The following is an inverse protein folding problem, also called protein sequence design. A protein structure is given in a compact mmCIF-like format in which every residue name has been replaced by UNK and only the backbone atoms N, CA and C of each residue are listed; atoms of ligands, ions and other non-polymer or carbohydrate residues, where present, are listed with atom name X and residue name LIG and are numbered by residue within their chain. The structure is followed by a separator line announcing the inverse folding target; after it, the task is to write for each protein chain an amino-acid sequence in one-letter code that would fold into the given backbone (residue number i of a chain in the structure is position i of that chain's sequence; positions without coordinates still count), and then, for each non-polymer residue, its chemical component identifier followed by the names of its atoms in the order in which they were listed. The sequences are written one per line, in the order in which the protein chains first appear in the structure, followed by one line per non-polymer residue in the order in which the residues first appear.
data_IF_844958158393
#
_entry.id   IF_844958158393
#
_cell.length_a   1.000
_cell.length_b   1.000
_cell.length_c   1.000
_cell.angle_alpha   90.00
_cell.angle_beta   90.00
_cell.angle_gamma   90.00
#
_symmetry.space_group_name_H-M   'P 1'
#
loop_
_entity.id
_entity.type
_entity.pdbx_description
1 polymer ?
#
# COMPACT_ATOMS: atom_id res chain seq x y z
N UNK A 1 19.79 -3.85 -21.72
CA UNK A 1 19.95 -2.82 -20.82
C UNK A 1 18.82 -3.23 -20.06
N UNK A 2 18.80 -2.80 -18.49
CA UNK A 2 17.74 -2.55 -17.71
C UNK A 2 17.09 -1.39 -17.98
N UNK A 3 16.33 -0.85 -18.49
CA UNK A 3 15.90 1.01 -18.52
C UNK A 3 15.69 1.13 -17.34
N UNK A 4 16.44 2.45 -16.70
CA UNK A 4 17.08 2.68 -15.07
C UNK A 4 15.82 3.69 -14.81
N UNK A 5 14.98 2.85 -14.70
CA UNK A 5 13.58 3.48 -14.19
C UNK A 5 13.44 3.83 -12.74
N UNK A 6 13.54 5.06 -12.08
CA UNK A 6 13.47 5.38 -11.16
C UNK A 6 11.99 4.82 -10.65
N UNK A 7 12.44 3.48 -9.30
CA UNK A 7 11.28 2.70 -8.76
C UNK A 7 10.45 3.59 -7.97
N UNK A 8 9.14 4.09 -7.76
CA UNK A 8 8.44 4.77 -7.39
C UNK A 8 8.29 3.91 -6.07
N UNK A 9 7.74 4.24 -5.11
CA UNK A 9 7.10 4.03 -3.75
C UNK A 9 5.48 3.66 -4.28
N UNK A 10 4.79 2.57 -3.66
CA UNK A 10 3.68 2.39 -3.78
C UNK A 10 2.91 1.94 -2.20
N UNK A 11 2.10 2.94 -1.64
CA UNK A 11 1.43 2.73 -0.68
C UNK A 11 0.15 1.69 -1.14
N UNK A 12 -0.37 0.76 -0.28
CA UNK A 12 -1.74 0.19 -0.04
C UNK A 12 -2.50 0.25 1.38
N UNK A 13 -3.59 1.49 1.29
CA UNK A 13 -3.59 1.61 2.38
C UNK A 13 -5.16 0.94 3.02
N UNK A 14 -5.39 0.10 3.72
CA UNK A 14 -5.99 -1.03 4.27
C UNK A 14 -5.15 -2.49 3.32
N UNK A 15 -3.88 -2.32 3.58
CA UNK A 15 -3.30 -3.29 2.25
C UNK A 15 -3.57 -5.06 3.19
N UNK A 16 -4.26 -4.71 4.77
CA UNK A 16 -3.63 -6.26 5.36
C UNK A 16 -4.36 -7.40 4.78
N UNK A 17 -5.53 -6.63 3.87
CA UNK A 17 -6.53 -7.81 3.31
C UNK A 17 -5.99 -8.72 1.77
N UNK A 18 -6.62 -9.52 1.72
CA UNK A 18 -6.43 -10.50 0.25
C UNK A 18 -6.04 -9.59 -0.70
N UNK A 19 -6.58 -8.72 -1.17
CA UNK A 19 -6.14 -7.86 -2.36
C UNK A 19 -5.17 -6.93 -2.21
N UNK A 20 -5.19 -6.30 -1.24
CA UNK A 20 -3.85 -5.12 -0.88
C UNK A 20 -2.56 -6.52 -0.67
N UNK A 21 -2.55 -7.89 -0.05
CA UNK A 21 -1.36 -8.42 -0.34
C UNK A 21 -0.88 -8.98 -1.16
N UNK A 22 -2.16 -9.19 -2.17
CA UNK A 22 -2.02 -9.66 -3.91
C UNK A 22 -1.59 -8.51 -4.40
N UNK A 23 -1.36 -7.57 -4.11
CA UNK A 23 -1.20 -5.88 -5.07
C UNK A 23 -0.05 -5.40 -4.51
N UNK A 24 0.18 -5.50 -3.35
CA UNK A 24 1.56 -5.50 -2.57
C UNK A 24 3.06 -6.22 -3.12
N UNK A 25 2.36 -7.96 -3.08
CA UNK A 25 2.99 -8.95 -3.52
C UNK A 25 3.56 -8.93 -5.05
N UNK A 26 2.93 -8.21 -6.10
CA UNK A 26 3.50 -8.30 -7.47
C UNK A 26 4.05 -7.39 -8.07
N UNK A 27 3.41 -5.98 -7.41
CA UNK A 27 4.82 -4.71 -7.22
C UNK A 27 6.09 -5.01 -6.85
N UNK A 28 6.00 -5.35 -5.07
CA UNK A 28 7.03 -5.44 -4.57
C UNK A 28 8.19 -6.85 -5.61
N UNK A 29 7.12 -7.84 -6.30
CA UNK A 29 7.90 -8.61 -7.12
C UNK A 29 8.55 -7.97 -8.18
N UNK A 30 8.02 -6.93 -8.68
CA UNK A 30 8.55 -5.68 -10.05
C UNK A 30 9.57 -4.65 -9.64
N UNK A 31 9.90 -5.07 -8.74
CA UNK A 31 11.41 -4.21 -7.89
C UNK A 31 10.69 -2.93 -7.35
N UNK A 32 9.14 -2.72 -7.04
CA UNK A 32 8.62 -1.44 -6.37
C UNK A 32 8.90 -1.51 -4.94
N UNK A 33 8.85 -0.16 -4.39
CA UNK A 33 8.93 -0.09 -3.04
C UNK A 33 7.65 -0.20 -2.23
N UNK A 34 7.37 -0.91 -1.71
CA UNK A 34 5.68 -1.29 -0.92
C UNK A 34 5.60 -0.95 0.18
N UNK A 35 4.63 0.37 0.54
CA UNK A 35 4.40 0.37 1.62
C UNK A 35 2.99 -0.35 2.09
N UNK A 36 2.70 -0.93 3.17
CA UNK A 36 1.54 -1.23 3.52
C UNK A 36 0.95 -0.85 4.80
N UNK A 37 0.11 -0.08 4.62
CA UNK A 37 -0.94 0.90 5.61
C UNK A 37 -2.17 -0.11 6.41
N UNK A 38 -2.14 0.25 7.30
CA UNK A 38 -3.10 -0.37 8.38
C UNK A 38 -3.66 1.02 9.37
N UNK A 39 -4.57 0.50 10.01
CA UNK A 39 -4.95 1.24 11.20
C UNK A 39 -4.15 1.07 12.74
N UNK A 40 -3.59 0.07 12.49
CA UNK A 40 -2.19 -0.48 13.13
C UNK A 40 -0.98 -0.79 12.90
N UNK A 41 -0.34 -0.29 13.46
CA UNK A 41 0.99 -0.60 12.54
C UNK A 41 1.46 -1.97 12.45
N UNK A 42 1.11 -2.99 13.78
CA UNK A 42 1.30 -3.70 14.19
C UNK A 42 1.14 -4.63 13.28
N UNK A 43 -0.42 -4.53 12.52
CA UNK A 43 -0.85 -5.50 11.55
C UNK A 43 -0.33 -5.30 10.08
N UNK A 44 0.22 -3.87 9.97
CA UNK A 44 0.94 -3.82 8.26
C UNK A 44 2.05 -4.35 8.45
N UNK A 45 2.99 -4.64 9.70
CA UNK A 45 4.03 -5.11 9.91
C UNK A 45 4.14 -6.42 9.51
N UNK A 46 3.40 -7.24 10.59
CA UNK A 46 2.77 -8.48 10.05
C UNK A 46 2.66 -8.80 8.49
N UNK A 47 1.72 -8.08 8.15
CA UNK A 47 1.11 -8.51 6.66
C UNK A 47 2.53 -8.19 5.66
N UNK A 48 3.20 -7.05 6.09
CA UNK A 48 4.91 -7.17 5.44
C UNK A 48 5.39 -8.09 5.16
N UNK A 49 5.20 -8.64 6.38
CA UNK A 49 6.28 -9.56 6.96
C UNK A 49 5.72 -10.95 5.72
N UNK A 50 4.71 -11.34 5.73
CA UNK A 50 4.09 -11.98 4.80
C UNK A 50 4.20 -12.27 3.82
N UNK A 51 4.39 -11.11 3.04
CA UNK A 51 4.42 -10.77 2.22
C UNK A 51 6.40 -10.82 1.66
N UNK A 52 7.00 -10.53 2.61
CA UNK A 52 8.14 -10.79 1.76
C UNK A 52 8.49 -11.84 1.85
N UNK A 53 8.56 -12.57 3.12
CA UNK A 53 8.60 -14.12 3.23
C UNK A 53 8.32 -14.92 2.00
N UNK A 54 7.10 -14.41 1.19
CA UNK A 54 7.06 -15.41 0.17
C UNK A 54 7.61 -15.13 -1.06
N UNK A 55 8.80 -13.42 -1.22
CA UNK A 55 9.40 -12.69 -1.92
C UNK A 55 11.08 -13.44 -2.09
N UNK A 56 11.38 -13.40 -1.12
CA UNK A 56 13.18 -13.72 -0.32
C UNK A 56 13.12 -12.84 -0.44
N UNK A 57 15.02 -12.50 -0.33
CA UNK A 57 15.64 -11.11 -0.50
C UNK A 57 15.08 -10.58 -1.90
N UNK A 58 15.77 -9.04 -1.66
CA UNK A 58 16.07 -8.42 -2.21
C UNK A 58 14.66 -7.33 -2.45
N UNK A 59 13.60 -7.72 -2.20
CA UNK A 59 12.02 -7.11 -1.97
C UNK A 59 12.22 -5.77 -0.92
N UNK A 60 11.61 -4.76 -1.24
CA UNK A 60 11.46 -3.67 -0.45
C UNK A 60 9.64 -3.62 -0.04
N UNK A 61 9.60 -4.44 1.04
CA UNK A 61 8.14 -4.49 1.84
C UNK A 61 8.25 -3.65 3.10
N UNK A 62 7.27 -2.91 3.36
CA UNK A 62 6.65 -2.27 4.67
C UNK A 62 5.84 -2.17 4.96
N UNK A 63 5.56 -2.27 6.40
CA UNK A 63 4.02 -2.37 7.62
C UNK A 63 4.18 -0.97 8.12
N UNK A 64 3.40 0.07 8.00
CA UNK A 64 3.05 1.12 9.08
C UNK A 64 1.79 1.47 8.83
N UNK A 65 1.53 2.71 9.83
CA UNK A 65 -0.33 3.08 9.57
C UNK A 65 -0.12 3.53 8.51
N UNK A 66 -1.75 4.03 7.98
CA UNK A 66 -1.81 4.46 6.68
C UNK A 66 -1.88 5.80 6.41
N UNK A 67 -1.48 6.74 7.22
CA UNK A 67 -1.63 8.21 7.30
C UNK A 67 0.39 8.12 7.05
N UNK A 68 1.19 7.61 7.96
CA UNK A 68 3.06 7.30 7.51
C UNK A 68 2.87 6.55 5.99
N UNK A 69 2.17 5.89 5.58
CA UNK A 69 2.16 5.01 4.12
C UNK A 69 2.11 6.29 3.06
N UNK A 70 0.07 6.88 3.47
CA UNK A 70 -0.07 8.18 2.60
C UNK A 70 1.27 9.09 2.08
N UNK A 71 2.16 9.25 3.25
CA UNK A 71 3.24 10.53 3.18
C UNK A 71 4.59 10.17 2.67
N UNK A 72 4.58 8.75 2.88
CA UNK A 72 6.10 8.35 2.19
C UNK A 72 5.55 7.86 0.69
N UNK A 73 4.39 7.43 0.21
CA UNK A 73 4.77 7.12 -1.09
C UNK A 73 4.50 7.97 -2.14
N UNK A 74 4.76 7.69 -3.53
CA UNK A 74 4.50 8.38 -4.44
C UNK A 74 3.35 8.30 -5.20
N UNK A 75 2.61 6.70 -4.94
CA UNK A 75 1.47 6.53 -5.72
C UNK A 75 0.31 5.98 -4.62
N UNK A 76 -0.84 6.20 -4.30
CA UNK A 76 -1.29 5.52 -3.22
C UNK A 76 -2.58 4.80 -3.58
N UNK A 77 -2.86 3.52 -3.30
CA UNK A 77 -3.62 2.84 -3.66
C UNK A 77 -4.81 2.32 -2.71
N UNK A 78 -5.96 2.06 -2.48
CA UNK A 78 -7.10 2.68 -1.09
C UNK A 78 -7.45 1.24 -1.42
N UNK A 79 -7.12 0.26 -0.67
CA UNK A 79 -7.81 -0.90 -0.70
C UNK A 79 -8.62 -1.68 0.60
N UNK A 80 -9.57 -0.54 1.31
CA UNK A 80 -10.25 -0.77 2.17
C UNK A 80 -11.50 -0.87 1.65
N UNK A 81 -12.36 -2.01 2.67
CA UNK A 81 -13.88 -1.83 2.49
C UNK A 81 -14.87 -0.47 2.28
N UNK A 82 -15.68 -0.33 1.78
CA UNK A 82 -16.90 0.79 1.08
C UNK A 82 -17.03 1.38 2.38
N UNK A 83 -17.71 0.58 3.39
CA UNK A 83 -17.66 1.31 4.60
C UNK A 83 -16.75 2.19 5.23
N UNK A 84 -15.25 1.85 5.25
CA UNK A 84 -14.54 2.91 5.53
C UNK A 84 -13.80 3.38 4.73
N UNK A 85 -14.42 3.58 3.44
CA UNK A 85 -13.51 4.94 2.23
C UNK A 85 -13.75 6.09 2.78
N UNK A 86 -14.51 6.68 2.60
CA UNK A 86 -14.72 8.08 3.09
C UNK A 86 -13.60 8.54 4.08
N UNK A 87 -13.75 7.90 5.41
CA UNK A 87 -13.10 8.05 6.58
C UNK A 87 -11.43 7.89 6.60
N UNK A 88 -11.10 6.45 5.89
CA UNK A 88 -9.75 6.33 4.84
C UNK A 88 -9.25 7.82 4.40
N UNK A 89 -10.00 8.21 3.82
CA UNK A 89 -9.67 9.05 2.64
C UNK A 89 -9.52 10.46 3.16
N UNK A 90 -10.48 10.77 4.17
CA UNK A 90 -10.27 12.16 5.08
C UNK A 90 -9.44 12.38 5.85
N UNK A 91 -8.94 11.30 6.47
CA UNK A 91 -7.73 11.11 7.81
C UNK A 91 -6.12 11.37 7.19
N UNK A 92 -5.95 11.16 5.28
CA UNK A 92 -5.16 11.15 4.63
C UNK A 92 -4.94 12.08 3.65
N UNK A 93 -5.94 12.91 3.80
CA UNK A 93 -6.38 14.00 2.47
C UNK A 93 -5.22 14.86 2.33
N UNK A 94 -4.56 15.06 2.89
CA UNK A 94 -3.36 16.42 2.56
C UNK A 94 -2.56 15.32 2.13
N UNK A 95 -2.11 14.19 2.85
CA UNK A 95 -1.01 13.66 2.40
C UNK A 95 -1.03 13.38 0.93
N UNK A 96 -2.36 13.10 0.78
CA UNK A 96 -2.46 12.27 -1.20
C UNK A 96 -2.56 13.36 -1.81
N UNK A 97 -2.32 15.03 -1.49
CA UNK A 97 -2.21 16.51 -3.17
C UNK A 97 -1.03 16.06 -3.80
N UNK A 98 -1.16 15.68 -4.35
CA UNK A 98 -0.18 15.88 -5.64
C UNK A 98 0.35 14.44 -6.21
N UNK A 99 -0.57 13.39 -5.44
CA UNK A 99 -0.24 12.09 -5.53
C UNK A 99 -1.21 11.24 -6.57
N UNK A 100 -0.97 10.22 -7.34
CA UNK A 100 -1.54 9.38 -7.92
C UNK A 100 -2.23 8.81 -6.74
N UNK A 101 -3.85 8.43 -7.05
CA UNK A 101 -4.77 7.58 -6.00
C UNK A 101 -5.65 6.83 -6.68
N UNK A 102 -5.44 5.64 -6.50
CA UNK A 102 -5.89 4.78 -7.35
C UNK A 102 -7.04 3.97 -6.02
N UNK A 103 -7.99 4.08 -6.43
CA UNK A 103 -9.37 3.32 -6.13
C UNK A 103 -9.95 1.96 -6.47
N UNK A 104 -9.86 1.19 -5.86
CA UNK A 104 -10.03 -0.52 -5.79
C UNK A 104 -11.60 -1.07 -5.46
N UNK A 105 -12.01 -0.03 -4.85
CA UNK A 105 -13.20 0.41 -3.70
C UNK A 105 -14.57 -0.13 -4.23
N UNK A 106 -15.30 -1.22 -4.39
CA UNK A 106 -16.63 -1.47 -5.48
C UNK A 106 -18.07 -1.06 -3.80
N UNK A 107 -18.86 -0.37 -4.47
CA UNK A 107 -19.70 0.24 -3.75
C UNK A 107 -20.98 -0.85 -3.36
N UNK A 108 -20.31 -2.27 -2.75
CA UNK A 108 -21.54 -3.59 -2.85
C UNK A 108 -22.27 -3.53 -1.34
N UNK A 109 -23.30 -3.33 -1.41
CA UNK A 109 -24.44 -3.29 -0.62
C UNK A 109 -24.66 -4.74 0.06
#
# INVERSE_FOLDING_TARGET
MKEDHVLLSIAVLGGTGKEGKGLAYRWARAGYHVLIGSRTEEKAVAAAKEVSDMLGEGVSVMGMDNSQAAKDANIIVLTVPYSAHRTTLESVKDDLKGKILVDVTVPLV
#
